data_IF_452528136504
#
_entry.id   IF_452528136504
#
_cell.length_a   1.000
_cell.length_b   1.000
_cell.length_c   1.000
_cell.angle_alpha   90.00
_cell.angle_beta   90.00
_cell.angle_gamma   90.00
#
_symmetry.space_group_name_H-M   'P 1'
#
loop_
_entity.id
_entity.type
_entity.pdbx_description
1 polymer ?
#
# COMPACT_ATOMS: atom_id res chain seq x y z
N UNK A 1 16.38 -1.72 -7.68
CA UNK A 1 15.27 -2.52 -6.93
C UNK A 1 15.69 -2.60 -5.45
N UNK A 2 16.75 -2.19 -4.91
CA UNK A 2 16.95 -2.05 -3.15
C UNK A 2 15.75 -0.80 -3.01
N UNK A 3 16.09 0.24 -3.39
CA UNK A 3 14.91 1.38 -2.96
C UNK A 3 13.71 1.23 -3.08
N UNK A 4 13.47 0.21 -3.84
CA UNK A 4 11.73 -0.45 -3.69
C UNK A 4 11.09 -0.80 -2.54
N UNK A 5 12.25 -2.19 -2.38
CA UNK A 5 12.48 -3.16 -1.00
C UNK A 5 12.45 -2.11 -0.09
N UNK A 6 13.60 -1.40 0.26
CA UNK A 6 13.38 -0.68 1.02
C UNK A 6 11.85 0.72 1.72
N UNK A 7 11.59 1.62 0.07
CA UNK A 7 10.42 1.85 0.46
C UNK A 7 9.36 1.14 0.80
N UNK A 8 9.33 -0.28 0.87
CA UNK A 8 8.05 -0.70 0.85
C UNK A 8 7.97 -1.22 2.54
N UNK A 9 9.38 -1.83 2.94
CA UNK A 9 9.74 -2.68 4.09
C UNK A 9 9.14 -0.56 5.48
N UNK A 10 9.31 0.28 4.90
CA UNK A 10 9.32 1.35 5.62
C UNK A 10 7.64 1.60 5.63
N UNK A 11 6.70 1.43 4.71
CA UNK A 11 5.25 1.30 4.94
C UNK A 11 4.90 -0.17 5.98
N UNK A 12 5.45 -0.89 5.49
CA UNK A 12 5.34 -2.13 6.30
C UNK A 12 5.71 -1.77 7.91
N UNK A 13 6.35 -1.28 8.39
CA UNK A 13 7.01 -0.72 9.56
C UNK A 13 6.12 0.34 10.17
N UNK A 14 5.77 1.26 8.95
CA UNK A 14 4.51 2.86 9.47
C UNK A 14 3.15 2.17 9.48
N UNK A 15 2.67 1.36 8.53
CA UNK A 15 1.47 0.50 8.52
C UNK A 15 1.29 0.08 9.55
N UNK A 16 2.26 -0.95 10.41
CA UNK A 16 1.96 -1.90 11.62
C UNK A 16 2.24 -1.48 12.33
N UNK A 17 2.92 0.36 12.74
CA UNK A 17 2.90 1.29 13.89
C UNK A 17 1.32 1.52 14.01
N UNK A 18 0.85 2.15 13.26
CA UNK A 18 -0.24 2.74 13.02
C UNK A 18 -1.52 1.80 13.21
N UNK A 19 -1.02 0.52 12.61
CA UNK A 19 -1.95 -0.56 13.35
C UNK A 19 -2.17 -1.25 14.45
N UNK A 20 -0.84 -1.24 15.23
CA UNK A 20 -1.09 -1.63 16.04
C UNK A 20 -2.70 -2.16 17.37
N UNK A 21 -3.14 -1.36 17.21
CA UNK A 21 -4.56 -1.75 17.90
C UNK A 21 -5.45 -2.12 17.51
N UNK A 22 -5.63 -2.34 16.32
CA UNK A 22 -6.29 -3.15 14.94
C UNK A 22 -6.39 -4.01 14.24
N UNK A 23 -4.70 -4.23 14.42
CA UNK A 23 -4.05 -5.70 14.01
C UNK A 23 -4.58 -6.95 14.65
N UNK A 24 -5.24 -6.72 16.14
CA UNK A 24 -5.89 -7.79 16.72
C UNK A 24 -7.36 -8.00 16.22
N UNK A 25 -7.86 -7.10 14.96
CA UNK A 25 -9.15 -7.69 14.69
C UNK A 25 -8.46 -7.85 12.61
N UNK A 26 -7.49 -7.40 12.44
CA UNK A 26 -6.86 -8.12 11.04
C UNK A 26 -5.74 -9.20 11.24
N UNK A 27 -6.00 -10.02 10.27
CA UNK A 27 -5.40 -10.99 10.13
C UNK A 27 -3.82 -10.63 9.80
N UNK A 28 -3.32 -10.15 10.75
CA UNK A 28 -1.62 -9.63 10.45
C UNK A 28 -1.03 -10.60 9.69
N UNK A 29 -1.02 -11.55 9.84
CA UNK A 29 -0.53 -12.68 8.77
C UNK A 29 -0.90 -12.46 7.61
N UNK A 30 -2.22 -12.17 6.95
CA UNK A 30 -2.74 -12.08 5.20
C UNK A 30 -2.33 -10.86 4.94
N UNK A 31 -2.31 -9.77 5.76
CA UNK A 31 -1.69 -8.32 5.45
C UNK A 31 0.25 -8.67 5.41
N UNK A 32 1.11 -9.27 6.19
CA UNK A 32 2.35 -9.69 5.87
C UNK A 32 2.20 -10.25 4.50
N UNK A 33 1.35 -11.95 4.18
CA UNK A 33 1.72 -12.17 2.79
C UNK A 33 1.22 -11.57 1.68
N UNK A 34 0.30 -10.19 1.59
CA UNK A 34 0.43 -9.73 0.85
C UNK A 34 1.30 -8.36 0.45
N UNK A 35 2.10 -8.03 1.88
CA UNK A 35 2.66 -7.06 1.35
C UNK A 35 4.27 -8.08 1.11
N UNK A 36 4.48 -8.96 1.35
CA UNK A 36 5.54 -10.11 0.62
C UNK A 36 5.18 -10.54 -0.77
N UNK A 37 3.94 -10.96 -1.38
CA UNK A 37 3.73 -10.86 -2.31
C UNK A 37 4.30 -10.17 -3.26
N UNK A 38 3.66 -8.39 -2.81
CA UNK A 38 3.98 -7.74 -3.90
C UNK A 38 5.73 -7.40 -3.78
N UNK A 39 6.36 -8.03 -3.21
CA UNK A 39 8.16 -7.76 -3.14
C UNK A 39 8.15 -8.73 -4.16
N UNK A 40 7.56 -9.83 -4.53
CA UNK A 40 7.98 -10.74 -5.50
C UNK A 40 8.28 -10.66 -6.81
N UNK A 41 9.19 -11.03 -7.23
CA UNK A 41 9.61 -11.20 -9.26
C UNK A 41 8.65 -11.33 -9.89
N UNK A 42 7.70 -12.40 -9.34
CA UNK A 42 6.69 -13.01 -10.26
C UNK A 42 5.77 -11.83 -10.44
N UNK A 43 5.60 -11.62 -11.80
CA UNK A 43 4.57 -10.46 -11.47
C UNK A 43 2.76 -11.09 -11.64
N UNK A 44 2.80 -12.51 -11.48
CA UNK A 44 1.49 -12.74 -11.21
C UNK A 44 1.01 -13.23 -9.77
N UNK A 45 2.62 -13.12 -9.30
CA UNK A 45 2.23 -13.29 -7.73
C UNK A 45 1.97 -11.95 -7.30
N UNK A 46 2.56 -11.12 -7.89
CA UNK A 46 2.42 -9.58 -7.64
C UNK A 46 0.66 -9.05 -7.62
N UNK A 47 0.78 -9.14 -8.43
CA UNK A 47 -0.78 -8.89 -9.24
C UNK A 47 -2.12 -9.25 -8.44
N UNK A 48 -1.88 -10.72 -8.37
CA UNK A 48 -3.00 -11.16 -6.92
C UNK A 48 -2.75 -10.50 -6.07
N UNK A 49 -1.54 -10.43 -5.08
CA UNK A 49 -1.27 -9.46 -4.22
C UNK A 49 -2.20 -8.12 -4.06
N UNK A 50 -1.97 -7.49 -5.02
CA UNK A 50 -2.24 -6.18 -5.58
C UNK A 50 -4.30 -5.97 -5.70
N UNK A 51 -4.88 -7.27 -6.14
CA UNK A 51 -6.27 -7.50 -6.36
C UNK A 51 -6.65 -7.67 -5.09
N UNK A 52 -6.14 -8.88 -4.42
CA UNK A 52 -6.63 -8.98 -2.79
C UNK A 52 -6.67 -7.60 -2.21
N UNK A 53 -5.52 -7.07 -1.75
CA UNK A 53 -5.96 -5.35 -1.23
C UNK A 53 -7.04 -4.65 -2.08
N UNK A 54 -7.01 -5.03 -3.24
CA UNK A 54 -8.36 -4.13 -4.07
C UNK A 54 -9.53 -4.67 -3.56
N UNK A 55 -9.41 -6.03 -3.55
CA UNK A 55 -10.88 -6.94 -3.21
C UNK A 55 -11.28 -6.43 -1.98
N UNK A 56 -9.96 -6.48 -0.97
CA UNK A 56 -10.62 -5.91 0.66
C UNK A 56 -10.94 -4.46 0.93
N UNK A 57 -11.23 -3.34 -0.19
CA UNK A 57 -11.79 -2.16 -0.56
C UNK A 57 -11.33 -1.50 0.98
N UNK A 58 -10.03 -2.00 1.54
CA UNK A 58 -9.18 -1.41 2.83
C UNK A 58 -8.76 -0.08 2.62
N UNK A 59 -8.48 0.93 3.32
CA UNK A 59 -7.99 1.88 3.37
C UNK A 59 -5.93 1.72 3.84
N UNK A 60 -5.86 0.62 4.72
CA UNK A 60 -4.44 0.28 4.42
C UNK A 60 -3.98 -0.31 3.50
N UNK A 61 -4.71 -0.46 2.56
CA UNK A 61 -4.09 -1.43 1.61
C UNK A 61 -3.42 0.11 0.45
N UNK A 62 -3.90 1.43 0.68
CA UNK A 62 -3.17 2.22 -0.14
C UNK A 62 -2.40 2.38 0.05
N UNK A 63 -1.50 3.42 1.12
CA UNK A 63 -0.24 3.19 1.32
C UNK A 63 0.61 1.83 0.62
N UNK A 64 1.10 0.69 0.83
CA UNK A 64 1.97 -0.41 0.07
C UNK A 64 1.48 -0.38 -1.96
N UNK A 65 -0.23 0.13 -1.79
CA UNK A 65 0.18 -0.09 -3.53
C UNK A 65 0.46 1.53 -4.04
N UNK A 66 0.73 2.39 -2.65
CA UNK A 66 0.83 3.36 -3.52
C UNK A 66 2.75 3.35 -4.08
N UNK A 67 3.34 2.57 -3.22
CA UNK A 67 4.87 2.61 -3.60
C UNK A 67 4.73 1.42 -4.47
N UNK A 68 4.16 0.04 -4.74
CA UNK A 68 4.20 -0.66 -5.93
C UNK A 68 3.68 -0.42 -7.28
N UNK A 69 2.72 1.44 -6.96
CA UNK A 69 2.40 1.96 -8.43
C UNK A 69 3.74 2.71 -8.93
N UNK A 70 4.59 2.87 -7.90
CA UNK A 70 5.87 3.77 -7.78
C UNK A 70 7.33 3.28 -7.96
N UNK A 71 7.38 2.59 -7.66
CA UNK A 71 8.89 1.73 -7.63
C UNK A 71 8.71 0.37 -8.29
N UNK A 72 7.63 -0.77 -8.34
CA UNK A 72 7.94 -1.92 -8.36
C UNK A 72 8.36 -1.98 -9.38
N UNK A 73 9.45 -3.07 -9.94
CA UNK A 73 10.43 -3.16 -11.31
C UNK A 73 9.18 -3.61 -12.64
N UNK A 74 8.22 -4.12 -12.24
CA UNK A 74 7.42 -4.51 -13.64
C UNK A 74 6.73 -3.52 -13.87
N UNK A 75 6.22 -3.50 -15.16
CA UNK A 75 5.68 -2.25 -15.11
C UNK A 75 4.21 -2.44 -15.23
N UNK A 76 3.58 -4.16 -15.88
CA UNK A 76 2.44 -4.23 -15.54
C UNK A 76 1.93 -4.14 -14.15
N UNK A 77 2.85 -4.72 -13.24
CA UNK A 77 2.37 -4.67 -11.86
C UNK A 77 2.15 -2.92 -11.21
N UNK A 78 2.95 -2.30 -12.01
CA UNK A 78 3.05 -1.02 -11.34
C UNK A 78 1.04 -0.08 -11.98
N UNK A 79 0.68 -0.95 -13.22
CA UNK A 79 -0.22 -0.45 -13.91
C UNK A 79 -1.37 -0.54 -13.24
N UNK A 80 -1.01 -2.23 -12.60
CA UNK A 80 -2.31 -2.45 -11.51
C UNK A 80 -2.28 -1.97 -10.04
N UNK A 81 -1.26 -1.52 -10.05
CA UNK A 81 -1.47 -0.96 -8.67
C UNK A 81 -1.74 0.36 -8.66
N UNK A 82 -1.44 1.50 -9.92
CA UNK A 82 -2.57 2.67 -10.38
C UNK A 82 -4.12 2.03 -10.60
N UNK A 83 -3.97 1.40 -11.23
CA UNK A 83 -5.63 0.78 -11.13
C UNK A 83 -6.68 0.71 -10.17
N UNK A 84 -6.10 -0.07 -8.73
CA UNK A 84 -6.19 -0.33 -7.49
C UNK A 84 -6.12 0.52 -7.04
N UNK A 85 -5.37 1.33 -6.97
CA UNK A 85 -5.65 2.78 -6.18
C UNK A 85 -7.10 3.11 -6.56
N UNK A 86 -6.98 3.78 -7.86
CA UNK A 86 -8.19 4.32 -8.49
C UNK A 86 -9.59 4.05 -7.77
N UNK A 87 -9.39 2.31 -7.78
CA UNK A 87 -10.82 1.72 -7.25
C UNK A 87 -11.03 1.87 -5.68
N UNK A 88 -9.39 2.22 -5.32
CA UNK A 88 -9.77 2.18 -3.34
C UNK A 88 -10.35 4.12 -3.36
N UNK A 89 -9.68 5.09 -4.42
CA UNK A 89 -9.64 6.36 -3.76
C UNK A 89 -11.30 6.96 -4.13
N UNK A 90 -12.42 6.40 -3.40
CA UNK A 90 -14.05 7.19 -3.94
C UNK A 90 -14.00 8.50 -3.77
N UNK A 91 -13.04 9.64 -3.64
CA UNK A 91 -12.86 11.13 -3.62
C UNK A 91 -11.90 11.44 -3.69
N UNK A 92 -10.88 10.92 -4.94
CA UNK A 92 -9.75 11.66 -5.14
C UNK A 92 -9.04 12.78 -3.94
N UNK A 93 -9.27 11.42 -3.12
CA UNK A 93 -7.62 11.80 -2.37
C UNK A 93 -6.64 11.81 -1.93
N UNK A 94 -6.47 10.52 -2.38
CA UNK A 94 -4.83 10.02 -2.96
C UNK A 94 -4.11 11.00 -3.94
N UNK A 95 -4.74 11.43 -4.98
CA UNK A 95 -3.99 12.55 -5.71
C UNK A 95 -3.68 14.02 -5.01
N UNK A 96 -4.51 14.26 -4.47
CA UNK A 96 -4.63 15.74 -3.52
C UNK A 96 -3.65 15.20 -1.99
N UNK A 97 -3.80 14.09 -1.89
CA UNK A 97 -2.38 13.87 -0.19
C UNK A 97 -1.13 13.44 -0.65
N UNK A 98 -0.72 13.59 -2.14
CA UNK A 98 0.60 13.10 -2.46
C UNK A 98 1.29 14.07 -3.81
N UNK A 99 0.20 14.87 -4.18
CA UNK A 99 0.57 15.83 -5.03
C UNK A 99 1.45 16.59 -4.29
N UNK A 100 3.16 16.81 -5.40
CA UNK A 100 4.07 17.70 -5.20
C UNK A 100 4.89 17.20 -3.96
N UNK A 101 4.65 15.88 -3.37
CA UNK A 101 5.59 15.35 -2.15
C UNK A 101 6.50 14.29 -2.81
N UNK A 102 7.64 14.37 -2.10
CA UNK A 102 8.04 13.06 -2.56
C UNK A 102 7.60 11.69 -2.47
N UNK A 103 8.32 10.30 -2.60
CA UNK A 103 7.44 9.51 -2.17
C UNK A 103 7.46 9.08 -1.10
N UNK A 104 8.67 9.19 -0.39
CA UNK A 104 8.42 9.07 0.92
C UNK A 104 7.53 10.15 2.24
N UNK A 105 6.91 10.96 1.83
CA UNK A 105 6.45 12.37 2.07
C UNK A 105 4.83 11.98 1.82
N UNK A 106 4.55 11.19 0.72
CA UNK A 106 3.55 10.81 0.23
C UNK A 106 3.07 9.57 1.17
N UNK A 107 4.04 8.77 1.23
CA UNK A 107 3.86 7.45 1.81
C UNK A 107 2.79 7.86 3.18
N UNK A 108 4.28 8.85 4.36
CA UNK A 108 3.92 9.35 5.59
C UNK A 108 2.33 9.76 5.81
N UNK A 109 2.04 10.33 4.48
CA UNK A 109 0.65 11.20 4.85
C UNK A 109 -0.21 10.09 4.27
N UNK A 110 -0.05 9.50 3.31
CA UNK A 110 -1.39 8.25 3.26
C UNK A 110 -1.13 7.37 4.69
N UNK A 111 -0.06 7.31 5.13
CA UNK A 111 -0.47 6.13 6.78
C UNK A 111 -0.73 6.97 7.46
N UNK A 112 -0.10 8.34 7.55
CA UNK A 112 -1.40 9.44 8.51
C UNK A 112 -2.86 9.47 8.59
N UNK A 113 -3.11 9.43 7.30
CA UNK A 113 -4.51 9.22 7.25
C UNK A 113 -5.24 8.58 6.95
N UNK A 114 -4.52 7.12 5.88
CA UNK A 114 -5.56 6.06 5.93
C UNK A 114 -5.12 4.96 6.78
N UNK A 115 -3.99 4.60 7.82
CA UNK A 115 -3.29 4.01 9.11
C UNK A 115 -3.79 4.61 10.03
N UNK A 116 -4.20 5.71 10.19
CA UNK A 116 -4.41 6.46 12.15
C UNK A 116 -5.85 6.09 12.18
N UNK A 117 -5.98 4.93 12.59
CA UNK A 117 -7.53 4.50 13.12
C UNK A 117 -7.98 5.44 14.20
N UNK A 118 -7.44 6.24 15.08
CA UNK A 118 -7.93 7.07 16.14
C UNK A 118 -9.10 7.94 15.97
N UNK A 119 -10.32 7.86 14.75
CA UNK A 119 -11.86 7.97 15.08
C UNK A 119 -12.43 6.69 14.23
N UNK A 120 -12.74 5.46 15.38
CA UNK A 120 -13.94 5.39 15.17
C UNK A 120 -14.04 4.97 16.99
#
# INVERSE_FOLDING_TARGET
MSDFLSQLQMVEEAVKGATKGFMAKLDSVTFKMTIGGLKSNDPTAAMISIEQLAKEKREISIPPLYVVARGHPVQQVRDKAEEALKQLDKGNEIPALVKGKEVKEAVAALVARFGNFKKL
#
